data_IF_263066020362
#
_entry.id   IF_263066020362
#
_cell.length_a   1.000
_cell.length_b   1.000
_cell.length_c   1.000
_cell.angle_alpha   90.00
_cell.angle_beta   90.00
_cell.angle_gamma   90.00
#
_symmetry.space_group_name_H-M   'P 1'
#
loop_
_entity.id
_entity.type
_entity.pdbx_description
1 polymer ?
#
# COMPACT_ATOMS: atom_id res chain seq x y z
N UNK A 1 -9.71 -29.15 8.48
CA UNK A 1 -10.28 -27.84 8.78
C UNK A 1 -9.79 -26.14 8.36
N UNK A 2 -8.23 -26.28 7.39
CA UNK A 2 -7.61 -25.32 6.39
C UNK A 2 -8.87 -24.83 5.54
N UNK A 3 -9.50 -25.08 4.80
CA UNK A 3 -9.94 -25.22 3.25
C UNK A 3 -11.04 -23.88 3.51
N UNK A 4 -11.74 -23.31 4.70
CA UNK A 4 -12.96 -22.73 4.85
C UNK A 4 -12.49 -20.88 5.21
N UNK A 5 -11.51 -20.87 5.66
CA UNK A 5 -10.80 -19.60 6.45
C UNK A 5 -9.76 -19.63 5.12
N UNK A 6 -9.07 -20.30 3.89
CA UNK A 6 -8.18 -19.67 3.07
C UNK A 6 -9.70 -18.75 1.94
N UNK A 7 -10.73 -19.74 1.78
CA UNK A 7 -11.93 -18.70 1.23
C UNK A 7 -12.31 -17.68 1.41
N UNK A 8 -12.38 -17.63 2.95
CA UNK A 8 -13.31 -16.47 3.36
C UNK A 8 -12.01 -15.10 3.30
N UNK A 9 -10.61 -15.57 3.42
CA UNK A 9 -9.26 -14.53 3.44
C UNK A 9 -9.39 -13.88 2.09
N UNK A 10 -9.63 -14.93 1.00
CA UNK A 10 -9.62 -14.66 -1.17
C UNK A 10 -11.09 -13.33 -1.34
N UNK A 11 -12.49 -14.13 -0.30
CA UNK A 11 -13.12 -13.34 -0.44
C UNK A 11 -13.08 -11.80 -0.17
N UNK A 12 -12.71 -11.65 1.20
CA UNK A 12 -11.99 -10.22 1.81
C UNK A 12 -11.28 -9.81 1.14
N UNK A 13 -10.30 -10.27 0.78
CA UNK A 13 -8.94 -9.61 -0.26
C UNK A 13 -9.92 -8.72 -1.08
N UNK A 14 -10.77 -9.78 -2.06
CA UNK A 14 -11.26 -9.23 -3.35
C UNK A 14 -12.13 -8.02 -3.08
N UNK A 15 -12.80 -8.05 -1.86
CA UNK A 15 -13.49 -7.11 -1.44
C UNK A 15 -12.94 -5.84 -1.20
N UNK A 16 -12.06 -5.71 -0.60
CA UNK A 16 -11.13 -4.42 -0.11
C UNK A 16 -10.58 -3.74 -1.19
N UNK A 17 -9.50 -4.45 -2.07
CA UNK A 17 -9.40 -4.17 -2.94
C UNK A 17 -10.40 -3.43 -3.84
N UNK A 18 -11.11 -3.74 -4.17
CA UNK A 18 -12.76 -3.05 -4.94
C UNK A 18 -13.20 -1.93 -4.08
N UNK A 19 -12.69 -1.67 -3.14
CA UNK A 19 -12.97 -0.32 -1.83
C UNK A 19 -11.71 0.48 -2.41
N UNK A 20 -10.57 0.01 -1.99
CA UNK A 20 -9.15 0.42 -2.42
C UNK A 20 -8.91 1.27 -3.85
N UNK A 21 -9.47 0.71 -4.81
CA UNK A 21 -9.26 1.04 -6.27
C UNK A 21 -10.18 2.30 -6.58
N UNK A 22 -10.88 2.92 -6.30
CA UNK A 22 -12.09 4.02 -6.49
C UNK A 22 -11.07 5.44 -5.73
N UNK A 23 -10.28 4.67 -4.64
CA UNK A 23 -9.31 5.81 -4.16
C UNK A 23 -8.20 6.78 -5.40
N UNK A 24 -8.40 7.37 -6.05
CA UNK A 24 -8.05 8.13 -6.91
C UNK A 24 -6.87 9.34 -6.91
N UNK A 25 -5.74 9.11 -7.59
CA UNK A 25 -4.22 10.33 -6.87
C UNK A 25 -5.07 11.74 -7.70
N UNK A 26 -4.79 12.22 -6.88
CA UNK A 26 -5.50 14.15 -7.19
C UNK A 26 -6.77 14.47 -6.79
N UNK A 27 -7.80 13.05 -5.70
CA UNK A 27 -8.44 13.52 -5.26
C UNK A 27 -8.87 14.33 -4.20
N UNK A 28 -9.43 15.09 -3.61
CA UNK A 28 -9.47 16.10 -2.12
C UNK A 28 -9.34 15.62 -1.23
N UNK A 29 -9.49 15.69 -0.16
CA UNK A 29 -9.76 14.90 1.03
C UNK A 29 -10.98 14.67 1.35
N UNK A 30 -12.02 16.21 0.65
CA UNK A 30 -13.34 15.75 0.95
C UNK A 30 -13.49 14.63 -0.27
N UNK A 31 -13.20 14.88 -1.16
CA UNK A 31 -13.73 13.97 -2.11
C UNK A 31 -13.13 12.15 -2.05
N UNK A 32 -12.13 12.11 -1.26
CA UNK A 32 -11.53 10.56 -0.68
C UNK A 32 -12.75 9.98 0.44
N UNK A 33 -12.74 11.22 1.17
CA UNK A 33 -13.93 11.13 2.51
C UNK A 33 -15.38 10.67 2.11
N UNK A 34 -15.62 11.25 1.19
CA UNK A 34 -17.37 11.05 0.38
C UNK A 34 -16.87 9.67 -0.37
N UNK A 35 -16.11 8.83 -0.98
CA UNK A 35 -15.71 7.87 -1.11
C UNK A 35 -15.41 6.54 -0.06
N UNK A 36 -14.90 6.68 0.97
CA UNK A 36 -14.79 6.14 2.32
C UNK A 36 -16.04 6.00 3.02
N UNK A 37 -16.76 7.00 3.36
CA UNK A 37 -17.92 7.09 4.41
C UNK A 37 -19.30 7.39 3.49
N UNK A 38 -19.16 8.12 2.49
CA UNK A 38 -20.43 7.88 1.88
C UNK A 38 -20.90 9.07 2.20
N UNK A 39 -22.50 9.09 2.14
CA UNK A 39 -23.13 10.05 2.66
C UNK A 39 -22.81 10.75 4.13
N UNK A 40 -22.33 10.07 4.87
CA UNK A 40 -21.59 10.45 6.67
C UNK A 40 -20.29 11.10 6.34
N UNK A 41 -20.18 11.74 5.08
CA UNK A 41 -18.49 11.88 5.26
C UNK A 41 -18.15 13.00 6.23
N UNK A 42 -19.07 14.28 6.37
CA UNK A 42 -19.27 15.14 6.77
C UNK A 42 -19.08 15.17 8.45
N UNK A 43 -19.53 13.95 8.82
CA UNK A 43 -18.78 13.86 10.28
C UNK A 43 -17.43 13.31 10.55
N UNK A 44 -16.75 12.90 9.36
CA UNK A 44 -15.27 12.24 9.40
C UNK A 44 -13.97 13.61 9.06
N UNK A 45 -15.19 14.77 8.74
CA UNK A 45 -14.01 15.72 8.35
C UNK A 45 -13.83 17.30 8.90
N UNK A 46 -13.31 18.23 9.18
CA UNK A 46 -13.31 19.37 9.67
C UNK A 46 -12.77 20.30 9.21
N UNK A 47 -12.81 21.79 9.21
CA UNK A 47 -12.19 22.84 9.20
C UNK A 47 -11.07 23.47 9.72
N UNK A 48 -9.86 22.92 9.94
CA UNK A 48 -8.79 23.58 10.40
C UNK A 48 -7.85 25.04 9.65
N UNK A 49 -8.21 26.05 10.41
CA UNK A 49 -7.31 27.02 9.66
C UNK A 49 -7.06 27.10 8.30
N UNK A 50 -8.78 27.05 7.78
CA UNK A 50 -9.42 27.32 6.11
C UNK A 50 -8.57 26.04 5.70
N UNK A 51 -8.19 24.99 6.12
CA UNK A 51 -8.26 23.93 5.81
C UNK A 51 -9.20 22.75 6.00
N UNK A 52 -9.88 21.70 5.15
CA UNK A 52 -10.08 20.51 5.35
C UNK A 52 -9.35 19.08 5.38
N UNK A 53 -9.22 18.45 6.67
CA UNK A 53 -8.59 17.74 7.08
C UNK A 53 -9.97 17.02 7.87
N UNK A 54 -9.49 15.35 8.00
CA UNK A 54 -10.23 14.27 8.57
C UNK A 54 -10.37 14.98 9.75
N UNK A 55 -11.64 14.52 11.08
CA UNK A 55 -11.19 14.59 12.33
C UNK A 55 -10.71 13.75 13.44
N UNK A 56 -10.17 12.26 12.64
CA UNK A 56 -9.01 11.73 13.20
C UNK A 56 -7.81 12.69 13.23
N UNK A 57 -7.17 12.41 13.98
CA UNK A 57 -5.39 13.03 13.93
C UNK A 57 -4.62 12.23 13.05
N UNK A 58 -4.21 12.79 12.24
CA UNK A 58 -3.00 12.63 11.17
C UNK A 58 -1.85 11.57 12.06
N UNK A 59 -1.35 10.41 11.30
CA UNK A 59 -0.18 9.64 12.05
C UNK A 59 1.26 10.57 11.60
N UNK A 60 1.01 11.10 10.48
CA UNK A 60 2.23 11.93 9.71
C UNK A 60 1.72 13.35 9.90
N UNK A 61 2.33 14.21 9.94
CA UNK A 61 2.31 15.44 9.39
C UNK A 61 4.00 16.41 8.80
N UNK A 62 3.97 16.73 7.85
CA UNK A 62 5.12 17.57 7.29
C UNK A 62 4.54 18.87 6.94
N UNK A 63 5.65 19.91 6.89
CA UNK A 63 5.33 21.38 6.00
C UNK A 63 6.69 21.73 5.58
N UNK A 64 7.42 21.33 4.39
CA UNK A 64 8.53 21.66 3.81
C UNK A 64 8.35 22.76 2.91
N UNK A 65 9.15 23.78 2.22
CA UNK A 65 9.55 24.82 1.32
C UNK A 65 7.84 25.22 1.47
N UNK A 66 6.79 25.41 1.63
CA UNK A 66 5.55 25.59 1.36
C UNK A 66 4.72 24.97 0.97
N UNK A 67 4.88 23.59 0.60
CA UNK A 67 4.81 22.37 1.00
C UNK A 67 3.81 21.84 2.12
N UNK A 68 2.82 20.89 2.22
CA UNK A 68 2.49 20.61 3.26
C UNK A 68 2.20 19.31 3.10
N UNK A 69 1.64 18.16 4.10
CA UNK A 69 1.21 16.86 3.80
C UNK A 69 0.89 16.42 5.54
N UNK A 70 -0.39 15.64 5.24
CA UNK A 70 -0.69 14.61 6.08
C UNK A 70 -1.03 13.20 5.39
N UNK A 71 -0.40 12.33 6.54
CA UNK A 71 -0.84 10.96 6.67
C UNK A 71 -1.74 10.42 7.73
N UNK A 72 -2.84 9.43 7.21
CA UNK A 72 -3.46 9.10 7.86
C UNK A 72 -4.03 7.23 7.52
N UNK A 73 -4.07 7.22 8.88
CA UNK A 73 -4.10 5.18 9.02
C UNK A 73 -5.23 5.00 9.14
N UNK A 74 -6.23 4.07 8.47
CA UNK A 74 -7.32 4.02 8.64
C UNK A 74 -7.36 2.18 8.67
N UNK A 75 -7.45 1.61 10.31
CA UNK A 75 -7.37 0.27 10.28
C UNK A 75 -8.87 -0.38 10.03
N UNK A 76 -8.78 -1.70 9.58
CA UNK A 76 -9.71 -2.40 9.24
C UNK A 76 -9.57 -3.41 9.83
N UNK A 77 -10.38 -3.98 11.43
CA UNK A 77 -9.96 -4.91 11.77
C UNK A 77 -10.81 -5.93 11.04
N UNK A 78 -10.03 -7.47 11.09
CA UNK A 78 -10.69 -8.57 10.82
C UNK A 78 -10.66 -9.96 11.31
N UNK A 79 -10.81 -10.77 11.48
CA UNK A 79 -10.90 -12.08 12.22
C UNK A 79 -9.86 -12.66 10.96
N UNK A 80 -10.60 -12.82 9.96
CA UNK A 80 -9.94 -13.41 8.85
C UNK A 80 -8.48 -12.60 8.26
N UNK A 81 -8.55 -11.33 7.90
CA UNK A 81 -7.86 -11.06 7.44
C UNK A 81 -7.91 -9.09 7.62
N UNK A 82 -6.89 -8.59 9.13
CA UNK A 82 -6.92 -7.34 9.11
C UNK A 82 -6.39 -6.66 7.60
N UNK A 83 -6.93 -5.56 7.99
CA UNK A 83 -5.94 -4.76 6.89
C UNK A 83 -5.61 -3.07 7.34
N UNK A 84 -4.71 -2.52 7.04
CA UNK A 84 -4.43 -0.85 7.24
C UNK A 84 -4.19 -0.29 5.63
N UNK A 85 -5.17 0.97 5.72
CA UNK A 85 -5.40 1.61 4.63
C UNK A 85 -4.35 2.39 4.88
N UNK A 86 -2.99 3.51 4.22
CA UNK A 86 -2.38 4.20 4.61
C UNK A 86 -2.87 5.02 3.53
N UNK A 87 -3.19 6.55 3.93
CA UNK A 87 -3.49 7.58 2.68
C UNK A 87 -2.92 8.82 3.00
N UNK A 88 -1.57 9.19 2.23
CA UNK A 88 -0.68 10.86 2.18
C UNK A 88 -1.65 11.54 1.19
N UNK A 89 -1.78 12.57 1.65
CA UNK A 89 -2.31 14.05 1.30
C UNK A 89 -1.45 15.20 1.00
N UNK A 90 -1.35 15.63 0.31
CA UNK A 90 0.16 16.71 -0.01
C UNK A 90 -0.97 18.12 -0.76
N UNK A 91 -0.28 19.30 -0.13
CA UNK A 91 -1.18 20.54 -0.61
C UNK A 91 0.10 21.27 -1.96
N UNK A 92 -0.75 21.70 -2.76
CA UNK A 92 0.30 22.60 -3.83
C UNK A 92 1.22 23.28 -3.02
N UNK A 93 2.09 24.28 -3.48
CA UNK A 93 2.97 25.18 -2.58
C UNK A 93 1.92 25.97 -2.19
N UNK A 94 1.95 26.47 -0.68
CA UNK A 94 1.26 27.80 -0.46
C UNK A 94 -0.31 27.40 -0.38
N UNK A 95 -0.53 26.28 -0.72
CA UNK A 95 -2.19 25.86 -1.33
C UNK A 95 -3.12 25.48 0.27
N UNK A 96 -4.05 25.35 0.23
CA UNK A 96 -4.81 25.27 1.35
C UNK A 96 -5.53 23.68 1.49
N UNK A 97 -5.85 23.17 -0.07
CA UNK A 97 -6.37 22.16 -0.96
C UNK A 97 -5.42 20.85 -0.44
N UNK A 98 -5.93 20.05 0.37
CA UNK A 98 -4.81 18.94 0.50
C UNK A 98 -5.09 17.54 -0.64
N UNK A 99 -4.59 17.04 -1.45
CA UNK A 99 -4.72 16.15 -2.50
C UNK A 99 -4.23 14.50 -2.35
N UNK A 100 -4.58 14.02 -2.29
CA UNK A 100 -4.49 12.42 -2.37
C UNK A 100 -3.11 12.14 -3.29
N UNK A 101 -2.11 11.95 -2.37
CA UNK A 101 -0.72 12.02 -3.17
C UNK A 101 -0.10 10.85 -3.01
N UNK A 102 -0.46 9.65 -1.55
CA UNK A 102 0.38 8.60 -1.36
C UNK A 102 -0.96 7.81 -1.26
N UNK A 103 -0.57 6.21 -1.67
CA UNK A 103 -1.64 5.49 -0.16
C UNK A 103 -0.88 3.43 -0.77
N UNK A 104 -1.45 3.55 0.11
CA UNK A 104 -0.27 2.24 0.67
C UNK A 104 -2.04 1.05 0.85
N UNK A 105 -2.31 -0.16 0.98
CA UNK A 105 -3.19 -1.77 1.13
C UNK A 105 -2.12 -2.10 2.05
N UNK A 106 -2.00 -2.56 3.21
CA UNK A 106 -1.21 -3.68 3.66
C UNK A 106 -2.48 -4.83 4.63
N UNK A 107 -1.99 -6.06 3.71
CA UNK A 107 -2.71 -7.22 4.61
C UNK A 107 -1.74 -7.27 5.66
N UNK A 108 -2.39 -7.43 6.76
CA UNK A 108 -1.67 -7.72 8.40
C UNK A 108 -1.34 -8.95 8.87
N UNK A 109 -0.54 -9.52 9.27
CA UNK A 109 -0.11 -10.86 10.33
C UNK A 109 0.62 -10.76 11.07
N UNK A 110 -0.03 -11.30 12.31
CA UNK A 110 0.99 -11.45 14.20
C UNK A 110 2.57 -12.23 13.17
N UNK A 111 3.73 -10.80 12.74
CA UNK A 111 4.62 -10.95 11.85
C UNK A 111 5.07 -10.30 12.32
N UNK A 112 7.04 -10.82 12.40
CA UNK A 112 8.24 -9.54 13.03
C UNK A 112 7.73 -7.92 12.24
N UNK A 113 7.34 -8.12 11.05
CA UNK A 113 7.11 -6.79 10.24
C UNK A 113 5.54 -6.74 10.36
N UNK A 114 4.62 -7.40 11.13
CA UNK A 114 3.07 -6.74 10.58
C UNK A 114 2.54 -7.11 9.56
N UNK A 115 3.47 -7.89 8.73
CA UNK A 115 2.85 -8.10 7.05
C UNK A 115 2.28 -9.58 6.95
N UNK A 116 1.27 -9.49 6.35
CA UNK A 116 0.47 -11.23 5.85
C UNK A 116 1.74 -11.78 4.97
N UNK A 117 1.95 -13.10 5.49
CA UNK A 117 2.52 -14.19 5.30
C UNK A 117 1.82 -14.63 3.96
N UNK A 118 2.67 -14.85 2.87
CA UNK A 118 2.77 -15.64 1.83
C UNK A 118 2.75 -16.86 1.72
N UNK A 119 1.63 -18.10 1.67
CA UNK A 119 1.50 -19.48 1.92
C UNK A 119 2.19 -20.36 0.62
N UNK A 120 2.91 -19.08 0.24
CA UNK A 120 3.76 -20.15 -0.88
C UNK A 120 5.51 -19.90 -0.79
N UNK A 121 6.14 -20.99 -0.70
CA UNK A 121 7.50 -21.04 -0.27
C UNK A 121 8.67 -20.23 -1.42
N UNK A 122 9.43 -19.63 -1.27
CA UNK A 122 10.36 -19.27 -2.36
C UNK A 122 11.61 -20.44 -2.36
N UNK A 123 11.49 -21.39 -3.81
CA UNK A 123 12.14 -22.61 -3.35
C UNK A 123 13.98 -22.17 -3.65
N UNK A 124 14.22 -21.19 -5.01
CA UNK A 124 14.93 -20.85 -5.32
C UNK A 124 15.34 -19.46 -5.27
N UNK A 125 15.95 -18.50 -3.88
CA UNK A 125 16.06 -17.38 -3.54
C UNK A 125 17.27 -16.77 -4.04
N UNK A 126 18.34 -17.25 -4.38
CA UNK A 126 19.81 -17.30 -4.73
C UNK A 126 19.25 -17.02 -6.37
N UNK A 127 17.85 -17.21 -6.86
CA UNK A 127 18.26 -16.95 -8.28
C UNK A 127 16.80 -15.67 -8.67
N UNK A 128 16.44 -14.74 -7.72
CA UNK A 128 16.48 -13.53 -7.65
C UNK A 128 16.98 -12.89 -8.12
N UNK A 129 16.69 -11.93 -9.19
CA UNK A 129 17.34 -11.06 -9.91
C UNK A 129 16.48 -9.63 -10.03
N UNK A 130 17.25 -8.33 -10.34
CA UNK A 130 16.30 -7.13 -10.84
C UNK A 130 15.85 -7.66 -12.43
N UNK A 131 14.78 -6.97 -12.55
CA UNK A 131 14.03 -6.74 -13.68
C UNK A 131 12.99 -7.88 -14.01
N UNK A 132 13.33 -9.18 -13.01
CA UNK A 132 12.34 -10.50 -13.58
C UNK A 132 11.03 -10.50 -13.18
N UNK A 133 10.53 -10.86 -14.32
CA UNK A 133 8.82 -10.41 -14.01
C UNK A 133 8.23 -11.09 -13.42
N UNK A 134 6.46 -11.05 -12.81
CA UNK A 134 5.86 -11.38 -12.20
C UNK A 134 5.74 -12.95 -12.35
N UNK A 135 5.89 -13.40 -13.77
CA UNK A 135 5.67 -15.09 -13.97
C UNK A 135 7.24 -15.87 -13.79
N UNK A 136 8.78 -14.75 -13.99
CA UNK A 136 9.48 -15.24 -13.93
C UNK A 136 9.55 -15.74 -12.39
N UNK A 137 9.36 -14.47 -11.34
CA UNK A 137 9.10 -14.77 -10.46
C UNK A 137 8.29 -15.98 -9.67
N UNK A 138 7.11 -16.36 -10.15
CA UNK A 138 6.25 -17.60 -9.88
C UNK A 138 6.93 -19.25 -10.45
N UNK A 139 7.80 -18.79 -10.99
CA UNK A 139 8.51 -20.45 -11.46
C UNK A 139 9.38 -20.39 -10.43
N UNK A 140 10.05 -19.36 -9.43
CA UNK A 140 10.94 -19.42 -8.34
C UNK A 140 9.84 -19.60 -6.82
N UNK A 141 8.67 -20.03 -6.54
CA UNK A 141 7.78 -20.03 -5.72
C UNK A 141 6.82 -21.53 -5.89
N UNK A 142 6.72 -21.75 -4.84
CA UNK A 142 5.55 -23.15 -4.72
C UNK A 142 4.47 -22.56 -4.65
N UNK A 143 3.61 -24.19 -5.64
CA UNK A 143 2.29 -23.86 -5.74
C UNK A 143 2.11 -22.88 -7.39
N UNK A 144 0.94 -22.60 -7.43
CA UNK A 144 0.35 -21.69 -9.17
C UNK A 144 0.14 -20.55 -8.06
N UNK A 145 0.91 -19.34 -8.94
CA UNK A 145 0.91 -17.98 -9.24
C UNK A 145 1.48 -17.54 -7.83
N UNK A 146 1.67 -16.36 -7.61
CA UNK A 146 2.42 -15.69 -6.46
C UNK A 146 1.81 -15.51 -5.37
N UNK A 147 0.39 -16.58 -5.09
CA UNK A 147 -0.29 -15.93 -3.98
C UNK A 147 -0.74 -14.50 -3.56
N UNK A 148 -1.22 -14.27 -1.93
CA UNK A 148 -1.96 -12.97 -2.07
C UNK A 148 -0.42 -12.33 -1.60
N UNK A 149 -0.64 -10.86 -2.69
CA UNK A 149 0.22 -9.91 -2.06
C UNK A 149 0.02 -9.34 -0.33
N UNK A 150 1.65 -9.23 0.01
CA UNK A 150 1.22 -8.36 1.50
C UNK A 150 0.84 -7.24 1.21
N UNK A 151 1.78 -5.93 0.50
CA UNK A 151 1.33 -4.62 0.52
C UNK A 151 1.09 -4.31 -1.23
N UNK A 152 0.17 -3.36 -0.98
CA UNK A 152 0.28 -2.60 -2.26
C UNK A 152 0.56 -0.82 -1.94
N UNK A 153 1.36 -0.45 -2.65
CA UNK A 153 1.72 0.86 -2.57
C UNK A 153 1.98 1.46 -3.99
N UNK A 154 1.41 2.75 -3.94
CA UNK A 154 1.50 4.00 -5.07
C UNK A 154 1.76 5.47 -4.71
N UNK A 155 2.20 6.39 -5.77
CA UNK A 155 2.32 7.55 -5.46
C UNK A 155 1.97 8.46 -6.83
N UNK A 156 1.70 9.50 -6.37
CA UNK A 156 1.52 10.17 -7.49
C UNK A 156 1.52 11.31 -7.25
N UNK A 157 2.48 12.43 -7.06
CA UNK A 157 2.46 13.39 -6.85
C UNK A 157 2.66 14.80 -8.20
N UNK A 158 2.20 14.08 -9.36
CA UNK A 158 2.55 15.25 -10.74
C UNK A 158 1.71 16.19 -10.39
N UNK A 159 0.33 16.07 -9.81
CA UNK A 159 -0.83 17.13 -9.75
C UNK A 159 -0.48 18.23 -8.48
N UNK A 160 1.15 17.69 -7.82
CA UNK A 160 0.96 18.83 -6.60
C UNK A 160 2.04 19.17 -6.75
N UNK A 161 3.57 18.70 -6.64
CA UNK A 161 4.73 18.89 -6.98
C UNK A 161 5.50 18.92 -8.59
N UNK A 162 5.19 19.61 -8.54
CA UNK A 162 5.48 20.06 -10.55
C UNK A 162 6.95 19.24 -10.67
N UNK A 163 7.91 20.18 -9.54
CA UNK A 163 9.26 19.37 -9.57
C UNK A 163 10.09 18.69 -8.98
N UNK A 164 9.20 17.79 -8.61
CA UNK A 164 9.34 16.39 -8.15
C UNK A 164 10.23 15.47 -8.99
N UNK A 165 11.65 14.92 -8.39
CA UNK A 165 12.25 13.86 -9.61
C UNK A 165 11.49 12.65 -9.71
N UNK A 166 10.62 12.10 -8.62
CA UNK A 166 9.97 10.96 -8.73
C UNK A 166 8.07 10.82 -8.48
N UNK A 167 8.26 11.68 -9.82
CA UNK A 167 6.38 11.94 -9.88
C UNK A 167 5.31 10.63 -9.64
N UNK A 168 5.66 9.42 -10.10
CA UNK A 168 4.90 8.22 -9.83
C UNK A 168 5.43 7.28 -9.59
N UNK A 169 4.45 6.13 -9.12
CA UNK A 169 5.26 4.77 -8.92
C UNK A 169 4.04 4.12 -8.03
N UNK A 170 4.37 2.71 -7.95
CA UNK A 170 3.56 1.74 -7.36
C UNK A 170 4.56 0.55 -7.25
N UNK A 171 4.53 0.24 -6.33
CA UNK A 171 4.80 -1.25 -5.58
C UNK A 171 4.14 -2.40 -5.23
N UNK A 172 4.26 -3.56 -5.29
CA UNK A 172 4.13 -4.35 -4.74
C UNK A 172 4.86 -5.82 -3.75
N UNK A 173 4.61 -5.76 -2.48
CA UNK A 173 5.12 -6.52 -1.49
C UNK A 173 4.75 -7.96 -1.71
N UNK A 174 5.93 -8.97 -1.71
CA UNK A 174 5.37 -10.19 -1.10
C UNK A 174 6.15 -10.64 0.04
N UNK A 175 5.61 -11.12 1.09
CA UNK A 175 6.64 -11.98 1.66
C UNK A 175 6.43 -13.73 2.00
N UNK A 176 7.63 -14.24 1.31
CA UNK A 176 7.38 -15.50 1.13
C UNK A 176 8.39 -16.44 2.13
N UNK A 177 7.76 -17.58 2.87
CA UNK A 177 8.60 -18.64 3.26
C UNK A 177 10.10 -18.64 2.38
N UNK A 178 11.27 -18.96 3.00
CA UNK A 178 12.51 -19.73 2.21
C UNK A 178 12.94 -21.16 2.77
N UNK A 179 12.69 -22.00 1.74
CA UNK A 179 12.89 -23.04 1.82
C UNK A 179 14.15 -23.80 2.84
N UNK A 180 13.96 -24.41 3.64
CA UNK A 180 15.35 -24.98 4.25
C UNK A 180 15.70 -23.73 5.40
N UNK A 181 14.62 -22.71 5.81
CA UNK A 181 15.42 -21.62 6.52
C UNK A 181 13.98 -20.53 7.56
N UNK A 182 13.78 -20.57 8.80
CA UNK A 182 13.08 -19.85 9.19
C UNK A 182 12.96 -18.31 8.82
N UNK A 183 13.40 -17.75 8.41
CA UNK A 183 13.78 -16.48 7.64
C UNK A 183 13.03 -16.47 6.88
N UNK A 184 12.14 -15.00 7.04
CA UNK A 184 10.99 -14.69 5.46
C UNK A 184 11.95 -13.98 4.67
N UNK A 185 11.33 -14.06 3.45
CA UNK A 185 12.00 -13.27 2.02
C UNK A 185 10.74 -12.32 1.90
N UNK A 186 11.63 -11.32 1.85
CA UNK A 186 10.55 -9.94 1.20
C UNK A 186 11.00 -9.47 0.03
N UNK A 187 10.14 -9.89 -1.04
CA UNK A 187 10.37 -9.42 -2.56
C UNK A 187 9.43 -8.41 -2.72
N UNK A 188 10.38 -7.21 -3.33
CA UNK A 188 9.62 -5.62 -4.00
C UNK A 188 9.37 -6.06 -5.14
N UNK A 189 8.07 -5.52 -5.77
CA UNK A 189 7.77 -5.75 -7.24
C UNK A 189 7.62 -3.90 -7.80
N UNK A 190 8.26 -3.58 -8.13
CA UNK A 190 8.29 -2.46 -9.15
C UNK A 190 7.71 -2.16 -10.39
N UNK A 191 6.36 -1.23 -10.59
CA UNK A 191 5.81 -0.97 -11.81
C UNK A 191 6.82 -0.46 -12.68
N UNK A 192 7.58 -1.26 -14.27
CA UNK A 192 8.01 -0.69 -14.98
C UNK A 192 6.70 0.00 -15.53
N UNK A 193 6.90 1.63 -15.91
CA UNK A 193 6.18 2.29 -16.79
C UNK A 193 6.13 2.05 -18.19
N UNK A 194 7.28 1.93 -18.95
CA UNK A 194 7.78 1.86 -19.86
C UNK A 194 6.96 0.45 -20.33
N UNK A 195 7.43 -0.46 -19.95
CA UNK A 195 7.10 -2.22 -20.20
C UNK A 195 5.73 -2.31 -19.73
N UNK A 196 5.36 -1.21 -19.32
CA UNK A 196 3.67 -1.66 -18.90
C UNK A 196 3.34 -2.78 -17.42
N UNK A 197 4.45 -2.91 -16.98
CA UNK A 197 4.76 -4.46 -16.47
C UNK A 197 5.23 -4.59 -14.59
N UNK A 198 4.66 -5.11 -13.94
CA UNK A 198 5.60 -5.24 -12.78
C UNK A 198 7.21 -6.14 -12.77
N UNK A 199 8.23 -5.69 -12.28
CA UNK A 199 9.33 -6.35 -12.49
C UNK A 199 9.52 -6.54 -11.19
N UNK A 200 10.42 -7.35 -10.42
CA UNK A 200 11.41 -7.99 -9.92
C UNK A 200 12.49 -6.26 -9.05
N UNK A 201 12.48 -5.65 -7.88
CA UNK A 201 13.09 -4.70 -7.95
C UNK A 201 13.85 -5.09 -6.45
N UNK A 202 15.88 -5.38 -6.48
CA UNK A 202 16.28 -5.64 -5.28
C UNK A 202 16.70 -4.39 -4.98
N UNK A 203 17.01 -3.33 -5.92
CA UNK A 203 17.45 -2.07 -5.45
C UNK A 203 16.86 -1.41 -4.02
N UNK A 204 15.41 -1.59 -3.99
CA UNK A 204 14.55 -0.91 -3.08
C UNK A 204 14.72 -1.74 -1.70
N UNK A 205 15.25 -1.25 -1.01
CA UNK A 205 15.71 -1.46 0.66
C UNK A 205 14.49 -0.75 1.26
N UNK A 206 13.16 -1.43 1.52
CA UNK A 206 12.07 -1.44 2.45
C UNK A 206 12.48 -1.32 3.41
N UNK A 207 12.80 -0.40 4.15
CA UNK A 207 12.80 -0.48 5.87
C UNK A 207 11.47 -0.61 6.50
N UNK A 208 10.79 -2.05 6.39
CA UNK A 208 9.56 -1.90 7.35
C UNK A 208 9.74 -1.89 8.37
N UNK A 209 10.37 -0.99 9.33
CA UNK A 209 10.46 -0.84 10.90
C UNK A 209 8.97 -0.01 11.30
N UNK A 210 8.22 -0.78 11.51
CA UNK A 210 7.36 0.14 12.28
C UNK A 210 7.15 -0.27 13.60
N UNK A 211 7.93 0.81 14.36
CA UNK A 211 7.50 0.29 16.34
C UNK A 211 6.13 0.15 16.93
N UNK A 212 5.70 -0.62 17.10
CA UNK A 212 4.90 -1.30 17.94
C UNK A 212 4.15 0.39 19.12
#
# INVERSE_FOLDING_TARGET
MGHSKDQAASKEALQIKQEYKPLKFGMTLTEVAKTIYGKEYRKYIKKQNGRVIFTKKPGTTDNEQGYRSLGYVLDRPSKNLPTTTLLEFSTKQHQKTYYLTQKALYYQADTENGLYENSRTLMKPASLRHGMTEKQLDQLVSGKKLGQVSMYFSWNVSSVIKESPMKTGRYKIYQFHRSHSKKMQVVTLSYNTQKKRYEVDTEIGISLKYEK
#
